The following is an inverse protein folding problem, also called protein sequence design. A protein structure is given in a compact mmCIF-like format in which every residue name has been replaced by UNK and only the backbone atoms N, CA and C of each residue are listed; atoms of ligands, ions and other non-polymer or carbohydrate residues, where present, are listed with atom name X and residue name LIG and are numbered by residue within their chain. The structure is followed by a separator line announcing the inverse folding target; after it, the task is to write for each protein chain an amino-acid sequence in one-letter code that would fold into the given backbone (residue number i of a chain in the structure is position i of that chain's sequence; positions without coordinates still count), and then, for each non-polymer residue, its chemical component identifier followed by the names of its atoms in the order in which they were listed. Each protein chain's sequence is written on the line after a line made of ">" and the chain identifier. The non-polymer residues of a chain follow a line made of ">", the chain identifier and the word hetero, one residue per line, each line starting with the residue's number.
data_IF_532479713567
#
_entry.id   IF_532479713567
#
_cell.length_a   1.000
_cell.length_b   1.000
_cell.length_c   1.000
_cell.angle_alpha   90.00
_cell.angle_beta   90.00
_cell.angle_gamma   90.00
#
_symmetry.space_group_name_H-M   'P 1'
#
loop_
_entity.id
_entity.type
_entity.pdbx_description
1 polymer ?
#
# COMPACT_ATOMS: atom_id res chain seq x y z
N UNK A 1 -17.08 -54.20 -8.80
CA UNK A 1 -16.44 -53.73 -7.84
C UNK A 1 -14.85 -53.09 -8.37
N UNK A 2 -14.24 -53.80 -9.08
CA UNK A 2 -12.84 -53.11 -9.30
C UNK A 2 -12.82 -51.89 -10.87
N UNK A 3 -13.79 -51.87 -11.11
CA UNK A 3 -13.67 -50.64 -11.99
C UNK A 3 -14.06 -49.09 -11.23
N UNK A 4 -15.16 -49.86 -10.10
CA UNK A 4 -15.44 -48.52 -8.56
C UNK A 4 -13.96 -47.93 -7.65
N UNK A 5 -12.90 -48.84 -7.38
CA UNK A 5 -12.14 -49.01 -7.03
C UNK A 5 -11.02 -48.11 -7.77
N UNK A 6 -11.38 -47.77 -9.11
CA UNK A 6 -10.32 -47.31 -9.75
C UNK A 6 -11.03 -45.51 -9.94
N UNK A 7 -12.10 -45.80 -10.11
CA UNK A 7 -12.83 -44.06 -9.97
C UNK A 7 -12.40 -43.56 -9.14
N UNK A 8 -12.28 -43.88 -7.64
CA UNK A 8 -11.95 -43.34 -5.81
C UNK A 8 -10.35 -43.33 -6.60
N UNK A 9 -9.64 -43.97 -6.67
CA UNK A 9 -8.04 -43.83 -7.15
C UNK A 9 -7.80 -42.32 -7.58
N UNK A 10 -8.92 -42.36 -9.09
CA UNK A 10 -8.62 -41.16 -9.88
C UNK A 10 -8.75 -39.63 -9.36
N UNK A 11 -9.37 -39.43 -8.20
CA UNK A 11 -10.60 -38.86 -7.40
C UNK A 11 -8.93 -38.07 -6.62
N UNK A 12 -8.08 -39.14 -6.24
CA UNK A 12 -7.13 -38.84 -5.23
C UNK A 12 -6.18 -38.33 -5.63
N UNK A 13 -5.96 -38.25 -6.67
CA UNK A 13 -4.57 -37.83 -7.89
C UNK A 13 -4.75 -36.62 -8.54
N UNK A 14 -5.69 -35.83 -8.55
CA UNK A 14 -5.90 -34.65 -8.72
C UNK A 14 -5.74 -33.78 -7.47
N UNK A 15 -4.56 -33.25 -7.09
CA UNK A 15 -4.62 -32.20 -6.17
C UNK A 15 -5.33 -30.96 -6.53
N UNK A 16 -6.54 -30.53 -5.83
CA UNK A 16 -7.08 -29.70 -6.01
C UNK A 16 -6.34 -28.18 -5.60
N UNK A 17 -5.95 -27.70 -6.77
CA UNK A 17 -5.22 -26.90 -6.80
C UNK A 17 -6.00 -25.58 -6.32
N UNK A 18 -6.22 -24.87 -4.99
CA UNK A 18 -7.17 -24.32 -4.23
C UNK A 18 -5.93 -22.73 -4.50
N UNK A 19 -5.94 -22.51 -5.46
CA UNK A 19 -5.52 -20.74 -5.61
C UNK A 19 -5.94 -19.74 -4.42
N UNK A 20 -5.12 -19.32 -4.00
CA UNK A 20 -5.21 -18.43 -2.65
C UNK A 20 -6.42 -17.38 -3.57
N UNK A 21 -7.61 -17.19 -2.67
CA UNK A 21 -8.56 -16.72 -3.47
C UNK A 21 -8.62 -15.26 -2.80
N UNK A 22 -8.41 -14.12 -3.42
CA UNK A 22 -7.94 -12.41 -3.08
C UNK A 22 -9.09 -12.38 -2.44
N UNK A 23 -9.34 -12.22 -1.02
CA UNK A 23 -10.42 -11.81 0.05
C UNK A 23 -10.57 -9.95 -0.22
N UNK A 24 -11.01 -9.73 -0.02
CA UNK A 24 -11.86 -8.24 0.32
C UNK A 24 -10.69 -7.25 1.26
N UNK A 25 -10.27 -6.52 0.57
CA UNK A 25 -9.48 -5.95 0.85
C UNK A 25 -9.96 -3.93 0.64
N UNK A 26 -10.21 -3.14 1.60
CA UNK A 26 -11.35 -2.25 1.33
C UNK A 26 -10.40 -0.95 0.72
N UNK A 27 -8.98 -0.92 0.07
CA UNK A 27 -8.23 -0.28 -0.67
C UNK A 27 -7.80 -0.69 -2.07
N UNK A 28 -8.04 -0.44 -3.38
CA UNK A 28 -7.84 -0.87 -4.25
C UNK A 28 -7.19 -0.02 -5.56
N UNK A 29 -7.22 -0.34 -6.70
CA UNK A 29 -6.25 0.05 -8.01
C UNK A 29 -4.69 -0.11 -7.71
N UNK A 30 -3.94 0.83 -8.70
CA UNK A 30 -2.33 0.65 -8.93
C UNK A 30 -2.14 2.18 -8.51
N UNK A 31 -0.87 2.24 -7.61
CA UNK A 31 0.03 3.46 -7.77
C UNK A 31 1.45 3.46 -8.71
N UNK A 32 1.95 4.57 -9.25
CA UNK A 32 3.16 4.28 -10.02
C UNK A 32 3.90 4.77 -9.79
N UNK A 33 5.77 4.04 -9.72
CA UNK A 33 7.05 4.62 -9.48
C UNK A 33 7.57 4.62 -11.16
N UNK A 34 8.22 5.97 -11.82
CA UNK A 34 8.90 5.65 -12.34
C UNK A 34 10.08 4.56 -12.62
N UNK A 35 10.54 4.24 -11.42
CA UNK A 35 11.67 3.23 -10.99
C UNK A 35 11.18 1.97 -10.86
N UNK A 36 10.14 2.00 -10.23
CA UNK A 36 9.66 0.54 -10.10
C UNK A 36 8.38 -0.17 -10.90
N UNK A 37 7.53 1.20 -11.27
CA UNK A 37 6.28 1.11 -11.87
C UNK A 37 4.94 0.65 -11.51
N UNK A 38 4.27 0.19 -11.62
CA UNK A 38 3.25 -0.70 -11.51
C UNK A 38 3.04 -1.26 -10.11
N UNK A 39 2.42 -0.46 -9.02
CA UNK A 39 2.38 -0.92 -7.46
C UNK A 39 0.90 -1.58 -7.24
N UNK A 40 0.41 -2.51 -7.03
CA UNK A 40 -0.81 -3.03 -6.93
C UNK A 40 -1.47 -2.92 -5.50
N UNK A 41 -2.27 -2.30 -4.83
CA UNK A 41 -2.55 -2.27 -3.03
C UNK A 41 -3.82 -3.18 -3.07
N UNK A 42 -3.66 -4.27 -3.66
CA UNK A 42 -4.52 -5.16 -3.56
C UNK A 42 -4.56 -6.33 -5.17
N UNK A 43 -4.74 -7.57 -4.41
CA UNK A 43 -4.53 -8.91 -5.38
C UNK A 43 -5.60 -8.80 -6.20
N UNK A 44 -6.88 -8.10 -6.42
CA UNK A 44 -8.07 -8.38 -7.27
C UNK A 44 -7.13 -8.36 -8.64
N UNK A 45 -6.35 -7.63 -9.07
CA UNK A 45 -6.15 -7.40 -10.48
C UNK A 45 -5.06 -8.51 -10.82
N UNK A 46 -5.02 -9.85 -10.16
CA UNK A 46 -4.62 -10.61 -10.91
C UNK A 46 -3.36 -11.79 -9.60
N UNK A 47 -3.46 -11.51 -8.17
CA UNK A 47 -2.42 -12.02 -7.52
C UNK A 47 -2.59 -13.56 -7.21
N UNK A 48 -1.92 -14.46 -7.04
CA UNK A 48 -2.06 -15.83 -6.40
C UNK A 48 -1.81 -15.82 -5.15
N UNK A 49 -1.24 -14.61 -4.17
CA UNK A 49 -1.32 -14.59 -2.84
C UNK A 49 -2.46 -13.41 -2.55
N UNK A 50 -3.08 -13.69 -1.28
CA UNK A 50 -3.70 -12.70 -0.52
C UNK A 50 -3.03 -11.33 -0.25
N UNK A 51 -3.67 -10.27 -0.62
CA UNK A 51 -2.94 -9.02 -0.25
C UNK A 51 -3.60 -7.62 -0.32
N UNK A 52 -3.57 -7.07 0.48
CA UNK A 52 -4.25 -5.33 0.16
C UNK A 52 -4.12 -4.66 1.04
N UNK A 53 -4.34 -3.39 1.21
CA UNK A 53 -4.23 -2.37 2.15
C UNK A 53 -5.78 -2.54 2.62
N UNK A 54 -5.99 -2.05 4.14
CA UNK A 54 -7.34 -1.96 5.08
C UNK A 54 -7.29 -0.79 5.71
N UNK A 55 -8.10 0.39 5.81
CA UNK A 55 -8.05 1.52 6.37
C UNK A 55 -9.94 1.49 7.07
N UNK A 56 -9.84 1.47 8.14
CA UNK A 56 -11.40 1.56 8.71
C UNK A 56 -11.51 3.04 8.66
N UNK A 57 -12.37 3.51 7.47
CA UNK A 57 -12.79 4.78 7.56
C UNK A 57 -14.04 4.84 8.37
N UNK A 58 -14.27 4.14 9.05
CA UNK A 58 -15.70 4.46 9.86
C UNK A 58 -15.45 4.01 11.21
N UNK A 59 -13.66 3.88 11.82
CA UNK A 59 -13.91 3.84 13.28
C UNK A 59 -14.21 4.98 14.02
N UNK A 60 -14.72 6.64 13.77
CA UNK A 60 -14.82 7.62 14.14
C UNK A 60 -13.69 8.49 15.10
N UNK A 61 -12.04 7.47 14.91
CA UNK A 61 -11.50 7.87 15.42
C UNK A 61 -10.25 9.38 13.92
N UNK A 62 -9.82 9.83 14.76
CA UNK A 62 -9.51 11.20 13.91
C UNK A 62 -7.95 10.74 12.92
N UNK A 63 -7.40 9.67 13.60
CA UNK A 63 -6.09 8.75 13.02
C UNK A 63 -6.72 7.41 13.00
N UNK A 64 -6.28 6.32 11.96
CA UNK A 64 -6.78 5.44 11.82
C UNK A 64 -5.25 4.48 11.29
N UNK A 65 -4.47 3.22 11.97
CA UNK A 65 -3.43 2.85 11.02
C UNK A 65 -4.36 1.98 10.07
N UNK A 66 -3.12 2.22 8.86
CA UNK A 66 -3.41 1.44 7.30
C UNK A 66 -2.13 0.29 7.78
N UNK A 67 -3.07 -0.48 7.80
CA UNK A 67 -2.36 -1.80 7.73
C UNK A 67 -2.26 -2.56 5.50
N UNK A 68 -1.67 -3.74 6.36
CA UNK A 68 -1.51 -4.81 5.10
C UNK A 68 -0.21 -4.77 3.75
N UNK A 69 -0.90 -5.33 2.70
CA UNK A 69 0.41 -4.89 2.02
C UNK A 69 0.37 -4.67 0.31
N UNK A 70 0.71 -3.79 -0.03
CA UNK A 70 0.89 -3.66 -1.34
C UNK A 70 2.24 -4.58 -2.07
N UNK A 71 2.08 -4.90 -3.76
CA UNK A 71 2.86 -5.47 -4.45
C UNK A 71 3.47 -5.07 -5.62
N UNK A 72 4.20 -4.96 -6.21
CA UNK A 72 4.94 -4.94 -7.58
C UNK A 72 5.79 -6.21 -8.04
N UNK A 73 5.85 -6.24 -9.73
CA UNK A 73 6.80 -7.35 -10.35
C UNK A 73 8.08 -6.73 -10.08
N UNK A 74 8.50 -5.05 -9.64
CA UNK A 74 9.45 -4.72 -10.18
C UNK A 74 10.38 -4.79 -8.72
N UNK A 75 9.66 -4.82 -7.16
CA UNK A 75 10.25 -4.57 -5.72
C UNK A 75 9.77 -5.13 -5.04
N UNK A 76 9.04 -5.97 -5.04
CA UNK A 76 8.03 -7.06 -4.70
C UNK A 76 6.97 -6.39 -3.72
N UNK A 77 7.33 -7.31 -2.06
CA UNK A 77 6.13 -6.79 -1.16
C UNK A 77 6.65 -5.12 -1.06
N UNK A 78 5.69 -3.77 -0.51
CA UNK A 78 5.57 -2.87 0.13
C UNK A 78 4.91 -2.90 1.10
N UNK A 79 5.26 -2.96 2.55
CA UNK A 79 4.80 -2.77 3.77
C UNK A 79 3.99 -1.87 4.37
N UNK A 80 3.01 -1.62 4.57
CA UNK A 80 2.05 -0.13 5.31
C UNK A 80 1.89 -0.85 6.43
N UNK A 81 2.51 -1.49 7.24
CA UNK A 81 2.85 -1.85 9.13
C UNK A 81 4.01 -1.85 9.06
N UNK A 82 5.29 -1.79 8.79
CA UNK A 82 6.04 -2.46 9.32
C UNK A 82 6.25 -1.81 10.90
N UNK A 83 7.27 -2.97 11.32
CA UNK A 83 8.06 -2.55 12.58
C UNK A 83 9.06 -2.13 12.90
N UNK A 84 9.32 -1.09 14.19
CA UNK A 84 10.44 -0.44 14.39
C UNK A 84 11.46 -0.74 14.28
N UNK A 85 13.02 -0.13 14.29
CA UNK A 85 13.03 1.44 14.05
C UNK A 85 12.77 2.14 12.59
N UNK A 86 11.75 2.64 12.91
CA UNK A 86 11.81 3.89 12.04
C UNK A 86 12.82 4.78 11.36
N UNK A 87 13.05 5.17 10.53
CA UNK A 87 14.21 6.08 10.44
C UNK A 87 14.69 7.41 11.00
N UNK A 88 13.36 8.22 11.12
CA UNK A 88 13.31 9.29 12.19
C UNK A 88 11.82 9.63 12.03
N UNK A 89 11.42 10.95 12.39
CA UNK A 89 9.95 11.12 12.75
C UNK A 89 9.36 11.42 11.81
N UNK A 90 7.68 10.71 11.42
CA UNK A 90 7.00 10.26 13.04
C UNK A 90 7.32 9.28 13.26
N UNK A 91 7.41 8.57 14.25
CA UNK A 91 7.89 7.09 14.58
C UNK A 91 6.20 6.19 14.94
N UNK A 92 6.10 6.04 13.17
CA UNK A 92 4.98 5.56 13.46
C UNK A 92 5.06 4.67 12.07
N UNK A 93 3.84 3.64 11.84
CA UNK A 93 3.61 2.98 10.52
C UNK A 93 2.59 3.99 9.35
N UNK A 94 2.05 3.15 8.46
CA UNK A 94 1.56 3.99 7.71
C UNK A 94 -0.25 4.24 8.62
N UNK A 95 -0.35 5.32 8.66
CA UNK A 95 -1.75 5.67 8.97
C UNK A 95 -2.44 7.11 8.12
N UNK A 96 -4.03 7.14 8.65
CA UNK A 96 -4.77 8.20 8.05
C UNK A 96 -5.27 8.71 8.70
N UNK A 97 -5.05 9.78 8.42
CA UNK A 97 -5.37 11.12 9.36
C UNK A 97 -6.23 11.54 8.62
N UNK A 98 -7.22 11.97 9.49
CA UNK A 98 -8.78 13.09 8.88
C UNK A 98 -8.07 14.16 9.16
N UNK A 99 -8.74 15.59 7.95
CA UNK A 99 -8.74 16.76 7.82
C UNK A 99 -9.30 17.51 9.44
N UNK A 100 -8.47 18.20 9.78
CA UNK A 100 -9.22 18.87 10.68
C UNK A 100 -10.65 19.68 10.83
N UNK A 101 -11.75 19.76 11.48
CA UNK A 101 -12.68 20.70 11.43
C UNK A 101 -14.01 19.75 10.66
N UNK A 102 -13.40 18.25 9.99
CA UNK A 102 -14.35 17.94 9.42
C UNK A 102 -14.98 16.47 10.25
N UNK A 103 -16.28 15.82 10.07
CA UNK A 103 -17.08 15.54 10.78
C UNK A 103 -16.47 14.03 11.18
N UNK A 104 -16.58 12.80 12.42
CA UNK A 104 -15.50 11.56 12.45
C UNK A 104 -16.06 10.73 11.06
N UNK A 105 -16.92 10.94 10.32
CA UNK A 105 -17.78 10.32 8.92
C UNK A 105 -16.93 10.40 7.77
N UNK A 106 -16.16 12.09 7.67
CA UNK A 106 -15.53 12.13 6.14
C UNK A 106 -14.38 11.08 6.01
N UNK A 107 -14.04 10.53 5.23
CA UNK A 107 -13.19 9.66 4.65
C UNK A 107 -12.00 11.27 4.11
N UNK A 108 -12.30 12.38 4.01
CA UNK A 108 -11.63 13.19 3.26
C UNK A 108 -10.16 13.31 4.68
N UNK A 109 -8.77 13.33 4.19
CA UNK A 109 -7.78 12.94 5.24
C UNK A 109 -6.53 13.13 4.15
N UNK A 110 -5.16 12.61 5.16
CA UNK A 110 -4.04 12.59 4.35
C UNK A 110 -3.51 11.06 4.40
N UNK A 111 -2.64 10.87 4.30
CA UNK A 111 -1.45 9.58 4.53
C UNK A 111 -0.18 10.19 5.39
N UNK A 112 -0.04 9.90 6.74
CA UNK A 112 1.48 9.99 7.03
C UNK A 112 1.97 8.73 7.83
N UNK A 113 3.27 9.01 8.37
CA UNK A 113 3.83 7.81 8.69
C UNK A 113 4.93 7.25 7.40
N UNK A 114 5.25 5.68 7.76
CA UNK A 114 6.17 5.18 7.01
C UNK A 114 5.70 3.94 6.20
N UNK A 115 5.65 3.70 5.18
CA UNK A 115 5.83 2.38 4.49
C UNK A 115 6.99 1.63 4.14
N UNK A 116 7.24 0.72 4.00
CA UNK A 116 8.87 0.10 3.62
C UNK A 116 8.50 -1.38 2.68
N UNK A 117 9.43 -0.97 1.77
CA UNK A 117 9.97 -2.22 0.79
C UNK A 117 10.90 -3.02 1.30
N UNK A 118 10.32 -4.18 1.01
CA UNK A 118 10.79 -4.94 2.24
C UNK A 118 12.00 -5.74 1.30
N UNK A 119 12.13 -5.69 -0.12
CA UNK A 119 13.29 -6.04 -0.45
C UNK A 119 14.25 -5.19 -0.98
N UNK A 120 14.39 -4.07 -0.50
CA UNK A 120 15.19 -3.01 0.16
C UNK A 120 15.89 -2.47 1.16
N UNK A 121 15.11 -3.63 2.45
CA UNK A 121 16.05 -3.62 3.23
C UNK A 121 16.08 -1.97 4.40
N UNK A 122 17.08 -1.43 4.53
CA UNK A 122 17.29 -0.34 5.22
C UNK A 122 17.05 0.73 4.58
N UNK A 123 17.05 1.06 3.34
CA UNK A 123 16.99 1.70 1.80
C UNK A 123 15.12 1.75 1.73
N UNK A 124 14.76 0.94 2.09
CA UNK A 124 13.14 0.57 1.51
C UNK A 124 11.97 1.18 2.38
N UNK A 125 12.88 2.27 3.40
CA UNK A 125 11.43 3.33 3.65
C UNK A 125 10.74 4.69 2.70
N UNK A 126 9.86 4.04 2.57
CA UNK A 126 8.94 5.25 2.10
C UNK A 126 8.26 6.17 3.24
N UNK A 127 8.16 7.46 2.79
CA UNK A 127 7.34 8.32 4.26
C UNK A 127 5.92 9.17 3.04
N UNK A 128 5.10 8.74 3.42
CA UNK A 128 3.71 9.41 2.87
C UNK A 128 3.40 10.85 3.25
N UNK A 129 4.09 11.81 3.53
CA UNK A 129 3.60 12.96 3.96
C UNK A 129 5.43 13.71 3.86
N UNK A 130 5.22 14.86 3.56
CA UNK A 130 6.46 15.81 4.30
C UNK A 130 6.35 16.44 5.41
N UNK A 131 7.26 16.86 6.09
CA UNK A 131 7.42 17.24 7.95
C UNK A 131 6.62 18.60 7.70
N UNK A 132 5.73 19.44 8.48
CA UNK A 132 5.57 20.55 8.42
C UNK A 132 6.90 21.53 8.31
N UNK A 133 6.38 22.63 6.95
CA UNK A 133 6.99 23.07 7.00
C UNK A 133 8.83 22.54 5.63
N UNK A 134 8.75 21.67 5.17
CA UNK A 134 9.76 20.92 4.28
C UNK A 134 9.76 21.83 2.61
N UNK A 135 11.16 21.59 2.28
CA UNK A 135 11.21 22.80 1.23
C UNK A 135 10.10 22.52 0.36
N UNK A 136 10.30 21.03 0.30
CA UNK A 136 9.05 20.33 -0.61
C UNK A 136 8.17 19.34 -0.12
N UNK A 137 6.75 20.44 -0.40
CA UNK A 137 5.62 19.79 0.45
C UNK A 137 4.96 18.74 -0.77
N UNK A 138 4.83 17.81 0.17
CA UNK A 138 4.26 16.38 -0.45
C UNK A 138 3.32 15.59 0.72
N UNK A 139 1.88 15.03 0.05
CA UNK A 139 1.44 13.80 1.14
C UNK A 139 0.50 12.77 -0.66
N UNK A 140 0.17 11.93 0.56
CA UNK A 140 -0.88 10.98 -0.27
C UNK A 140 -1.99 11.75 0.88
N UNK A 141 -2.90 12.38 -0.44
CA UNK A 141 -4.32 12.55 0.52
C UNK A 141 -4.84 11.71 -0.27
N UNK A 142 -6.47 11.56 0.97
CA UNK A 142 -7.23 10.48 0.11
C UNK A 142 -8.54 11.62 -0.20
N UNK A 143 -9.56 11.68 -0.80
CA UNK A 143 -10.84 12.32 -0.52
C UNK A 143 -12.13 11.94 0.00
N UNK A 144 -13.33 12.84 -0.75
CA UNK A 144 -14.14 12.33 0.18
C UNK A 144 -14.92 11.31 -0.50
N UNK A 145 -14.40 10.94 -1.90
CA UNK A 145 -14.76 10.02 -2.59
C UNK A 145 -13.75 8.77 -2.45
N UNK A 146 -13.19 8.85 -1.31
CA UNK A 146 -11.85 7.75 -1.04
C UNK A 146 -10.91 7.01 -2.38
N UNK A 147 -10.76 8.22 -2.94
CA UNK A 147 -9.65 8.38 -4.24
C UNK A 147 -8.17 9.32 -3.81
N UNK A 148 -7.95 8.23 -3.65
CA UNK A 148 -5.87 8.83 -3.59
C UNK A 148 -5.73 9.73 -4.55
N UNK A 149 -4.37 10.41 -4.24
CA UNK A 149 -4.16 11.57 -4.91
C UNK A 149 -2.67 12.11 -4.21
N UNK A 150 -1.52 12.83 -5.09
CA UNK A 150 -0.37 13.21 -4.35
C UNK A 150 0.79 12.24 -4.67
N UNK A 151 1.09 12.44 -3.80
CA UNK A 151 2.70 12.04 -3.51
C UNK A 151 3.36 11.74 -2.30
N UNK A 152 4.15 10.09 -2.64
CA UNK A 152 5.12 9.88 -1.14
C UNK A 152 6.53 9.52 -1.79
N UNK A 153 7.34 9.63 -0.83
CA UNK A 153 8.47 9.34 -1.16
C UNK A 153 9.66 8.70 -0.87
N UNK A 154 10.33 7.88 -1.73
CA UNK A 154 11.39 6.59 -1.06
C UNK A 154 12.37 7.06 -1.20
N UNK A 155 13.27 7.65 -0.29
CA UNK A 155 14.63 7.96 -0.67
C UNK A 155 15.48 8.80 0.49
N UNK A 156 15.28 8.60 1.49
CA UNK A 156 15.82 9.30 2.88
C UNK A 156 15.10 10.50 2.98
N UNK A 157 14.99 11.46 4.27
CA UNK A 157 14.92 12.45 4.81
C UNK A 157 15.35 13.60 3.93
N UNK A 158 16.38 12.98 2.87
CA UNK A 158 16.88 14.59 1.99
C UNK A 158 15.75 14.58 0.99
N UNK A 159 14.91 15.42 1.03
CA UNK A 159 14.25 16.08 -0.05
C UNK A 159 14.47 17.22 -0.36
N UNK A 160 16.17 17.23 -0.40
CA UNK A 160 16.62 18.80 -1.07
C UNK A 160 17.82 18.70 -1.87
N UNK A 161 17.63 19.80 -2.84
CA UNK A 161 18.69 20.45 -4.28
C UNK A 161 19.06 19.17 -5.10
N UNK A 162 19.28 17.92 -4.55
CA UNK A 162 19.49 16.83 -6.07
C UNK A 162 18.10 16.41 -6.21
N UNK A 163 17.50 16.10 -7.02
CA UNK A 163 16.22 15.60 -7.67
C UNK A 163 16.21 14.00 -7.95
N UNK A 164 17.29 13.03 -7.27
CA UNK A 164 17.51 12.15 -7.23
C UNK A 164 17.72 11.04 -6.34
N UNK A 165 16.82 9.95 -6.42
CA UNK A 165 16.62 9.22 -4.76
C UNK A 165 17.75 8.69 -5.12
N UNK A 166 19.18 8.77 -4.59
CA UNK A 166 20.34 7.87 -4.37
C UNK A 166 20.05 6.64 -3.81
N UNK A 167 19.01 6.40 -3.39
CA UNK A 167 18.49 4.92 -2.75
C UNK A 167 17.06 4.90 -2.58
N UNK A 168 16.56 3.71 -2.96
CA UNK A 168 15.29 3.55 -2.78
C UNK A 168 14.32 3.62 -4.62
N UNK A 169 13.48 3.66 -4.21
CA UNK A 169 12.30 3.46 -5.60
C UNK A 169 11.80 5.31 -5.69
N UNK A 170 12.04 5.89 -5.15
CA UNK A 170 12.30 7.69 -5.31
C UNK A 170 10.87 8.46 -4.93
N UNK A 171 10.05 9.17 -6.10
CA UNK A 171 8.94 9.80 -5.93
C UNK A 171 7.79 8.26 -6.66
N UNK A 172 6.46 8.31 -5.73
CA UNK A 172 5.64 7.69 -6.22
C UNK A 172 4.32 8.27 -6.27
N UNK A 173 3.76 7.72 -7.68
CA UNK A 173 2.81 9.01 -7.64
C UNK A 173 1.28 8.02 -7.68
N UNK A 174 0.42 9.14 -6.34
CA UNK A 174 -0.74 8.34 -6.62
C UNK A 174 -1.90 9.28 -7.06
N UNK A 175 -2.14 8.58 -7.86
CA UNK A 175 -3.05 9.16 -8.78
C UNK A 175 -4.51 8.01 -9.31
N UNK A 176 -5.25 8.83 -9.53
CA UNK A 176 -6.96 8.26 -9.50
C UNK A 176 -7.35 8.11 -10.74
N UNK A 177 -6.97 9.33 -11.85
CA UNK A 177 -7.58 9.67 -12.82
C UNK A 177 -7.13 8.75 -13.90
N UNK A 178 -6.44 7.60 -13.52
CA UNK A 178 -6.15 6.34 -14.39
C UNK A 178 -7.11 5.00 -14.36
N UNK A 179 -8.49 5.87 -13.18
CA UNK A 179 -9.35 4.78 -13.33
C UNK A 179 -10.10 3.74 -12.33
N UNK A 180 -8.76 3.23 -11.31
CA UNK A 180 -8.80 2.18 -10.62
C UNK A 180 -8.49 2.31 -9.28
N UNK A 181 -8.00 3.19 -9.03
CA UNK A 181 -7.32 3.62 -7.45
C UNK A 181 -8.80 4.42 -6.56
N UNK A 182 -9.23 3.62 -5.80
CA UNK A 182 -9.87 4.19 -4.75
C UNK A 182 -10.46 3.31 -3.59
N UNK A 183 -10.88 3.84 -2.57
CA UNK A 183 -11.15 2.86 -1.05
C UNK A 183 -12.75 3.03 -0.83
#
# INVERSE_FOLDING_TARGET
>A
MKHLFLIILAFLLFPAQSRAVCNYHNVSGYIWSGNTGWISLNCRAGGTVDYGLDINFESGSPTVDVTGYAWSYGLGWLNFDPVIPYPALPNYPARFVRNEGELPTTTAGVLKGWAKWVALGDNGWMKLSSDDGAPIAYSVGIGADRLFSGWSWNGGEDVDSDLKAELGDGWVMWDSDGGDLGG
#
